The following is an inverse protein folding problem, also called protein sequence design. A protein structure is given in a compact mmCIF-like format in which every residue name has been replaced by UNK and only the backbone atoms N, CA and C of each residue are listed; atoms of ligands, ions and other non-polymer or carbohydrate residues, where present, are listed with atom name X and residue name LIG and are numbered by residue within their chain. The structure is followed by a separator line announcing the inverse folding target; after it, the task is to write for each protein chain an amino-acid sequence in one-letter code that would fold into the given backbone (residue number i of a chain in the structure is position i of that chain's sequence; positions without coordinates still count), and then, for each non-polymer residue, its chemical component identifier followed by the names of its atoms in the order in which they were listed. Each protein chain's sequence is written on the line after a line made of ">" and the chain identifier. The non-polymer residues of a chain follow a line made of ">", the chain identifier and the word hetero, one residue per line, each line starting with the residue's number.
data_IF_486523412615
#
_entry.id   IF_486523412615
#
_cell.length_a   1.000
_cell.length_b   1.000
_cell.length_c   1.000
_cell.angle_alpha   90.00
_cell.angle_beta   90.00
_cell.angle_gamma   90.00
#
_symmetry.space_group_name_H-M   'P 1'
#
loop_
_entity.id
_entity.type
_entity.pdbx_description
1 polymer ?
#
# COMPACT_ATOMS: atom_id res chain seq x y z
N UNK A 1 3.43 4.96 -27.28
CA UNK A 1 4.88 4.59 -26.46
C UNK A 1 3.40 4.46 -24.60
N UNK A 2 3.18 3.24 -24.62
CA UNK A 2 2.94 2.93 -23.21
C UNK A 2 3.62 3.93 -22.25
N UNK A 3 3.19 4.76 -21.24
CA UNK A 3 3.70 5.86 -20.14
C UNK A 3 4.59 4.52 -19.62
N UNK A 4 6.16 4.62 -19.77
CA UNK A 4 6.91 3.85 -18.61
C UNK A 4 6.79 4.06 -17.38
N UNK A 5 6.59 3.09 -16.32
CA UNK A 5 6.77 2.84 -15.13
C UNK A 5 8.25 2.76 -14.77
N UNK A 6 8.47 3.04 -13.43
CA UNK A 6 10.00 3.16 -13.19
C UNK A 6 9.79 2.51 -11.43
N UNK A 7 10.15 1.01 -11.38
CA UNK A 7 10.20 0.74 -10.04
C UNK A 7 11.71 1.68 -9.21
N UNK A 8 11.33 2.40 -8.61
CA UNK A 8 12.07 2.93 -7.67
C UNK A 8 12.26 2.75 -6.16
N UNK A 9 13.53 3.61 -5.43
CA UNK A 9 13.20 3.13 -4.27
C UNK A 9 13.75 4.47 -3.56
N UNK A 10 13.37 4.77 -2.06
CA UNK A 10 13.93 5.46 -1.58
C UNK A 10 14.53 4.94 0.30
N UNK A 11 15.27 5.55 0.67
CA UNK A 11 15.68 5.20 2.70
C UNK A 11 15.03 5.98 3.30
N UNK A 12 14.24 5.46 3.75
CA UNK A 12 13.42 6.47 5.08
C UNK A 12 13.88 5.93 6.75
N UNK A 13 13.71 6.79 7.28
CA UNK A 13 14.42 6.40 8.70
C UNK A 13 13.13 6.26 9.84
N UNK A 14 13.25 4.75 10.26
CA UNK A 14 12.78 4.96 11.44
C UNK A 14 13.68 5.11 12.45
N UNK A 15 13.04 5.07 14.17
CA UNK A 15 13.74 5.11 15.19
C UNK A 15 14.71 4.57 15.67
N UNK A 16 14.79 3.63 14.89
CA UNK A 16 16.11 2.85 15.15
C UNK A 16 16.50 1.97 13.89
N UNK A 17 16.61 2.01 12.76
CA UNK A 17 16.41 1.55 11.11
C UNK A 17 16.36 2.53 10.20
N UNK A 18 17.52 2.33 9.16
CA UNK A 18 17.27 2.68 8.08
C UNK A 18 16.42 1.29 6.64
N UNK A 19 14.87 2.15 6.37
CA UNK A 19 14.36 1.32 5.34
C UNK A 19 14.46 1.61 4.16
N UNK A 20 14.14 1.09 3.19
CA UNK A 20 14.38 0.86 2.13
C UNK A 20 12.65 0.96 1.63
N UNK A 21 12.15 2.19 1.04
CA UNK A 21 11.10 1.63 0.65
C UNK A 21 10.55 2.24 -0.83
N UNK A 22 9.99 1.16 -1.46
CA UNK A 22 9.98 0.52 -2.67
C UNK A 22 8.61 1.43 -3.33
N UNK A 23 8.96 2.17 -4.68
CA UNK A 23 7.27 2.61 -5.12
C UNK A 23 7.77 2.23 -6.68
N UNK A 24 6.76 2.66 -7.30
CA UNK A 24 6.66 2.90 -8.77
C UNK A 24 6.10 4.29 -9.29
N UNK A 25 6.49 4.63 -10.38
CA UNK A 25 6.80 6.15 -10.60
C UNK A 25 6.37 6.37 -12.25
N UNK A 26 5.28 6.66 -12.61
CA UNK A 26 4.42 6.65 -14.02
C UNK A 26 4.83 8.16 -14.55
N UNK A 27 4.44 8.26 -15.65
CA UNK A 27 4.67 9.32 -16.15
C UNK A 27 5.76 10.16 -16.24
N UNK A 28 5.84 12.02 -16.44
CA UNK A 28 7.03 12.64 -16.92
C UNK A 28 7.52 13.13 -15.17
N UNK A 29 8.07 12.67 -14.96
CA UNK A 29 9.42 12.95 -13.39
C UNK A 29 9.15 14.60 -13.27
N UNK A 30 9.42 15.54 -14.47
CA UNK A 30 9.25 17.03 -14.28
C UNK A 30 7.59 17.20 -14.26
N UNK A 31 6.81 16.91 -14.14
CA UNK A 31 5.11 17.04 -13.96
C UNK A 31 5.00 17.63 -12.64
N UNK A 32 4.72 18.64 -12.69
CA UNK A 32 3.92 19.66 -11.55
C UNK A 32 3.00 18.83 -10.35
N UNK A 33 2.09 17.99 -11.16
CA UNK A 33 0.78 17.71 -11.32
C UNK A 33 1.17 16.08 -10.53
N UNK A 34 1.21 16.23 -9.23
CA UNK A 34 1.63 14.96 -8.70
C UNK A 34 0.38 14.19 -8.08
N UNK A 35 0.35 12.54 -7.91
CA UNK A 35 -0.71 12.46 -7.85
C UNK A 35 -0.05 11.15 -6.43
N UNK A 36 -0.03 10.90 -5.27
CA UNK A 36 0.08 9.57 -4.46
C UNK A 36 -1.14 8.99 -4.15
N UNK A 37 -0.72 7.52 -4.88
CA UNK A 37 -1.82 6.56 -4.59
C UNK A 37 -1.20 5.37 -3.45
N UNK A 38 -1.96 5.48 -2.40
CA UNK A 38 -1.43 4.70 -1.33
C UNK A 38 -2.35 3.55 -1.06
N UNK A 39 -2.21 2.50 -1.01
CA UNK A 39 -2.69 1.33 -0.83
C UNK A 39 -3.61 0.49 0.28
N UNK A 40 -4.37 -0.27 0.46
CA UNK A 40 -4.39 -1.08 1.65
C UNK A 40 -3.75 -1.98 2.75
N UNK A 41 -4.59 -2.07 3.55
CA UNK A 41 -3.17 -2.93 4.56
C UNK A 41 -2.63 -3.90 4.23
N UNK A 42 -3.07 -4.79 3.10
CA UNK A 42 -2.68 -6.23 2.64
C UNK A 42 -1.67 -6.02 1.30
N UNK A 43 -1.87 -4.98 1.15
CA UNK A 43 -1.79 -4.82 -0.56
C UNK A 43 -0.72 -4.08 -0.61
N UNK A 44 -0.34 -3.55 -1.90
CA UNK A 44 0.81 -3.03 -2.49
C UNK A 44 0.63 -1.90 -3.49
N UNK A 45 1.55 -1.25 -3.60
CA UNK A 45 1.24 0.04 -4.67
C UNK A 45 0.85 -0.08 -6.18
N UNK A 46 1.37 -1.59 -6.88
CA UNK A 46 0.58 -2.20 -7.97
C UNK A 46 -0.68 -2.42 -8.21
N UNK A 47 -1.48 -2.11 -6.72
CA UNK A 47 -2.62 -2.06 -6.98
C UNK A 47 -2.95 -1.06 -7.89
N UNK A 48 -2.53 0.35 -8.18
CA UNK A 48 -2.97 1.05 -9.07
C UNK A 48 -2.35 1.56 -10.30
N UNK A 49 -1.69 -0.08 -10.77
CA UNK A 49 -1.09 0.36 -12.39
C UNK A 49 -2.23 0.56 -13.12
N UNK A 50 -3.62 0.40 -13.34
CA UNK A 50 -4.11 0.57 -14.37
C UNK A 50 -4.42 1.95 -14.05
N UNK A 51 -4.82 2.85 -13.06
CA UNK A 51 -5.32 3.74 -13.00
C UNK A 51 -4.14 5.16 -13.27
N UNK A 52 -2.96 4.47 -12.89
CA UNK A 52 -1.49 5.00 -13.17
C UNK A 52 -1.23 5.19 -14.70
N UNK A 53 -1.49 4.09 -15.29
CA UNK A 53 -1.33 4.07 -16.52
C UNK A 53 -1.94 4.96 -16.87
N UNK A 54 -3.12 4.82 -17.00
CA UNK A 54 -4.53 5.94 -17.23
C UNK A 54 -4.02 7.64 -17.34
N UNK A 55 -3.42 7.71 -16.16
CA UNK A 55 -3.32 9.21 -15.80
C UNK A 55 -1.98 9.60 -16.23
N UNK A 56 -0.99 8.70 -16.29
CA UNK A 56 0.36 8.74 -16.81
C UNK A 56 0.58 10.04 -17.58
N UNK A 57 -0.07 10.21 -18.57
CA UNK A 57 0.19 11.46 -19.63
C UNK A 57 -0.14 13.05 -19.26
N UNK A 58 -1.21 13.16 -17.89
CA UNK A 58 -1.68 14.34 -17.11
C UNK A 58 -0.82 14.52 -15.65
N UNK A 59 -0.39 13.44 -15.01
CA UNK A 59 0.29 13.72 -13.58
C UNK A 59 1.67 12.10 -13.69
N UNK A 60 1.95 12.94 -12.74
CA UNK A 60 3.40 12.19 -12.27
C UNK A 60 2.41 11.34 -11.10
N UNK A 61 2.77 10.18 -11.53
CA UNK A 61 1.94 9.05 -10.46
C UNK A 61 2.92 8.11 -9.58
N UNK A 62 2.42 8.17 -8.39
CA UNK A 62 3.65 7.51 -7.66
C UNK A 62 2.81 7.21 -6.60
N UNK A 63 3.08 5.14 -6.57
CA UNK A 63 2.36 4.21 -5.98
C UNK A 63 3.51 3.93 -5.25
N UNK A 64 3.80 4.03 -3.67
CA UNK A 64 4.47 3.48 -2.89
C UNK A 64 4.48 2.12 -2.47
N UNK A 65 4.66 1.12 -1.91
CA UNK A 65 4.77 -0.27 -1.40
C UNK A 65 5.21 0.34 0.45
N UNK A 66 3.93 0.83 1.15
CA UNK A 66 4.24 1.20 2.52
C UNK A 66 5.27 -0.17 3.11
N UNK A 67 5.69 0.20 4.24
CA UNK A 67 6.83 -0.40 5.06
C UNK A 67 6.44 -1.70 5.44
N UNK A 68 6.74 -2.61 5.53
CA UNK A 68 6.21 -3.97 5.20
C UNK A 68 5.61 -4.39 4.28
N UNK A 69 5.27 -4.11 2.94
CA UNK A 69 4.37 -4.87 2.11
C UNK A 69 5.12 -4.71 0.80
N UNK A 70 4.87 -5.54 -0.18
CA UNK A 70 5.54 -5.76 -1.28
C UNK A 70 7.56 -5.62 -1.63
N UNK A 71 7.92 -4.45 -2.21
CA UNK A 71 9.31 -4.85 -2.37
C UNK A 71 10.18 -3.70 -0.87
N UNK A 72 8.95 -3.07 -0.17
CA UNK A 72 9.52 -2.27 1.04
C UNK A 72 10.00 -3.18 1.85
N UNK A 73 11.28 -2.36 2.56
CA UNK A 73 11.69 -3.11 3.96
C UNK A 73 10.36 -3.90 4.83
N UNK A 74 10.60 -4.72 5.93
CA UNK A 74 10.36 -4.62 6.94
C UNK A 74 10.97 -3.88 7.98
N UNK A 75 10.10 -4.03 9.00
CA UNK A 75 10.49 -3.52 10.90
C UNK A 75 11.49 -4.67 11.28
N UNK A 76 12.12 -4.67 12.05
CA UNK A 76 12.65 -4.98 13.12
C UNK A 76 12.27 -5.53 13.90
N UNK A 77 11.07 -4.08 14.65
CA UNK A 77 10.42 -4.35 15.94
C UNK A 77 9.03 -3.92 15.01
N UNK A 78 8.40 -5.18 14.94
CA UNK A 78 6.60 -4.94 14.84
C UNK A 78 5.85 -4.24 15.20
N UNK A 79 5.72 -3.65 16.58
CA UNK A 79 5.59 -2.56 17.47
C UNK A 79 5.26 -1.64 16.89
N UNK A 80 6.16 -1.56 15.70
CA UNK A 80 6.39 0.26 15.04
C UNK A 80 5.33 0.12 13.71
N UNK A 81 4.72 -0.90 13.46
CA UNK A 81 3.85 -0.68 12.14
C UNK A 81 2.47 0.22 12.80
N UNK A 82 2.50 1.12 11.98
CA UNK A 82 0.68 1.67 12.53
C UNK A 82 0.95 3.02 11.95
N UNK A 83 0.02 3.52 11.76
CA UNK A 83 -0.22 5.24 10.85
C UNK A 83 0.78 6.25 11.10
N UNK A 84 1.25 6.34 12.76
CA UNK A 84 2.11 7.34 12.37
C UNK A 84 3.60 6.99 12.04
N UNK A 85 4.00 5.86 11.95
CA UNK A 85 5.02 5.35 11.54
C UNK A 85 4.95 5.40 9.88
N UNK A 86 3.95 5.13 9.29
CA UNK A 86 3.42 4.93 7.92
C UNK A 86 3.45 6.72 7.32
N UNK A 87 2.93 6.93 8.12
CA UNK A 87 2.78 8.90 7.66
C UNK A 87 4.40 9.58 7.68
N UNK A 88 4.66 9.59 8.53
CA UNK A 88 6.40 10.04 8.95
C UNK A 88 7.73 9.60 7.31
N UNK A 89 7.32 8.13 6.95
CA UNK A 89 8.11 7.34 5.98
C UNK A 89 7.42 7.92 5.10
N UNK A 90 6.09 7.87 4.63
CA UNK A 90 5.78 8.77 3.56
C UNK A 90 5.73 10.05 3.34
N UNK A 91 5.65 10.91 4.18
CA UNK A 91 6.45 12.26 4.01
C UNK A 91 7.65 12.60 3.85
N UNK A 92 8.31 11.72 4.10
CA UNK A 92 10.01 11.74 4.27
C UNK A 92 10.24 11.30 2.45
N UNK A 93 9.39 10.64 1.48
CA UNK A 93 9.22 9.64 0.42
C UNK A 93 8.95 10.95 -0.59
N UNK A 94 8.25 12.20 -0.03
CA UNK A 94 7.62 13.02 -0.81
C UNK A 94 8.80 14.07 -0.49
N UNK A 95 9.42 14.84 0.64
CA UNK A 95 10.59 15.44 0.74
C UNK A 95 12.01 15.17 -0.19
N UNK A 96 12.16 13.68 -0.45
CA UNK A 96 13.25 13.01 -0.91
C UNK A 96 13.04 13.20 -2.35
N UNK A 97 11.94 13.30 -2.88
CA UNK A 97 11.46 13.59 -4.17
C UNK A 97 11.24 15.21 -4.65
N UNK A 98 11.76 16.26 -3.66
CA UNK A 98 11.09 17.68 -3.85
C UNK A 98 9.78 17.77 -4.25
N UNK A 99 9.03 17.58 -3.09
CA UNK A 99 7.56 16.99 -3.95
C UNK A 99 6.73 18.08 -2.75
N UNK A 100 6.81 19.34 -2.73
CA UNK A 100 5.98 19.93 -1.76
C UNK A 100 4.43 20.01 -1.54
N UNK A 101 3.56 19.41 -3.32
CA UNK A 101 2.19 19.31 -3.12
C UNK A 101 2.05 18.92 -3.84
N UNK A 102 0.72 17.48 -3.28
CA UNK A 102 -0.06 16.39 -3.73
C UNK A 102 -1.36 16.12 -3.69
N UNK A 103 -1.73 15.57 -4.97
CA UNK A 103 -2.68 14.88 -4.50
C UNK A 103 -2.69 13.62 -4.12
N UNK A 104 -3.63 13.45 -3.44
CA UNK A 104 -4.25 11.85 -2.30
C UNK A 104 -4.84 10.88 -2.96
N UNK A 105 -4.38 10.16 -3.14
CA UNK A 105 -5.64 9.35 -3.03
C UNK A 105 -4.91 7.72 -2.38
N UNK A 106 -5.97 7.92 -1.44
CA UNK A 106 -5.87 6.54 -0.27
C UNK A 106 -6.82 5.38 -0.47
N UNK A 107 -6.36 3.91 -0.17
CA UNK A 107 -7.37 3.37 -0.09
C UNK A 107 -7.64 2.47 0.83
N UNK A 108 -9.01 2.20 1.90
CA UNK A 108 -8.51 2.07 2.93
C UNK A 108 -7.47 2.52 4.11
N UNK A 109 -6.75 1.65 4.88
CA UNK A 109 -5.41 2.09 5.39
C UNK A 109 -4.94 3.25 4.85
N UNK A 110 -4.12 3.00 3.42
CA UNK A 110 -3.86 4.64 2.51
C UNK A 110 -4.80 5.82 2.86
N UNK A 111 -6.19 5.82 2.70
CA UNK A 111 -7.06 6.87 3.25
C UNK A 111 -6.65 7.36 4.86
N UNK A 112 -6.87 6.33 5.68
CA UNK A 112 -6.95 6.54 7.19
C UNK A 112 -4.91 6.97 7.43
N UNK A 113 -3.88 7.05 6.53
CA UNK A 113 -3.20 7.45 6.59
C UNK A 113 -2.53 9.08 5.99
N UNK A 114 -3.54 9.23 4.39
CA UNK A 114 -4.03 10.56 4.10
C UNK A 114 -4.97 11.13 4.93
N UNK A 115 -5.79 11.02 5.63
CA UNK A 115 -6.70 11.95 7.08
C UNK A 115 -5.99 12.36 7.97
N UNK A 116 -4.74 11.45 8.69
CA UNK A 116 -4.11 11.88 9.76
C UNK A 116 -2.75 12.33 9.27
N UNK A 117 -2.39 12.67 8.00
CA UNK A 117 -1.54 13.65 7.34
C UNK A 117 -1.98 14.98 7.46
N UNK A 118 -3.69 15.21 6.94
CA UNK A 118 -3.88 16.40 6.34
C UNK A 118 -4.61 16.98 7.52
N UNK A 119 -4.88 16.26 8.26
CA UNK A 119 -4.91 16.84 9.80
C UNK A 119 -4.07 17.58 10.72
N UNK A 120 -2.89 17.83 10.00
CA UNK A 120 -1.14 18.44 10.40
C UNK A 120 -1.11 19.61 10.17
N UNK A 121 -0.91 20.80 10.52
CA UNK A 121 -0.98 21.83 9.95
C UNK A 121 0.31 21.86 9.15
N UNK A 122 0.76 22.46 8.22
CA UNK A 122 1.37 22.83 6.91
C UNK A 122 1.72 21.26 5.98
N UNK A 123 0.18 20.59 6.51
CA UNK A 123 0.55 19.12 5.29
C UNK A 123 0.87 19.74 3.99
N UNK A 124 1.00 18.51 3.03
CA UNK A 124 1.52 18.29 1.63
C UNK A 124 -0.33 18.43 0.84
N UNK A 125 -0.54 17.87 1.43
CA UNK A 125 -2.13 17.39 0.82
C UNK A 125 -2.72 18.60 0.19
N UNK A 126 -2.70 18.74 -1.33
CA UNK A 126 -3.81 19.76 -1.86
C UNK A 126 -5.25 19.16 -1.81
N UNK A 127 -5.51 17.74 -2.33
CA UNK A 127 -6.61 16.82 -2.40
C UNK A 127 -6.31 15.48 -1.94
N UNK A 128 -7.46 14.86 -1.30
CA UNK A 128 -7.46 13.80 -0.27
C UNK A 128 -9.14 13.30 -0.77
N UNK A 129 -8.83 12.05 -1.78
CA UNK A 129 -9.40 11.15 -2.09
C UNK A 129 -9.70 9.97 -1.37
N UNK A 130 -10.56 9.78 -0.74
CA UNK A 130 -10.93 8.52 -0.08
C UNK A 130 -11.47 7.39 -0.77
N UNK A 131 -11.07 5.92 -1.10
CA UNK A 131 -11.63 5.47 -1.72
C UNK A 131 -11.70 4.02 -0.46
N UNK A 132 -13.07 3.49 -0.44
CA UNK A 132 -13.30 2.31 0.52
C UNK A 132 -13.03 2.95 2.06
N UNK A 133 -13.26 4.14 2.48
CA UNK A 133 -12.85 4.29 4.22
C UNK A 133 -13.49 5.66 4.45
N UNK A 134 -14.29 5.69 5.47
CA UNK A 134 -14.46 6.96 6.29
C UNK A 134 -13.51 7.01 7.18
N UNK A 135 -14.52 8.21 8.06
CA UNK A 135 -13.22 8.93 8.93
C UNK A 135 -13.83 7.64 10.41
N UNK A 136 -15.09 7.31 10.39
CA UNK A 136 -15.26 6.15 11.31
C UNK A 136 -14.92 4.48 10.70
N UNK A 137 -14.68 3.53 11.62
CA UNK A 137 -14.23 2.54 11.06
C UNK A 137 -15.34 1.03 12.24
N UNK A 138 -15.98 0.58 11.30
CA UNK A 138 -16.91 -0.32 11.95
C UNK A 138 -16.37 -1.19 12.65
N UNK A 139 -16.79 -1.88 13.77
CA UNK A 139 -16.09 -2.96 14.60
C UNK A 139 -16.10 -4.41 14.19
N UNK A 140 -17.06 -4.39 13.30
CA UNK A 140 -17.67 -5.55 12.17
C UNK A 140 -16.46 -5.80 11.20
N UNK A 141 -16.04 -4.02 9.98
CA UNK A 141 -15.21 -4.28 9.12
C UNK A 141 -13.72 -5.09 10.10
N UNK A 142 -13.41 -4.41 11.52
CA UNK A 142 -12.05 -4.41 12.42
C UNK A 142 -11.83 -6.03 12.10
N UNK A 143 -13.25 -6.72 12.57
CA UNK A 143 -13.56 -8.32 12.68
C UNK A 143 -13.05 -9.01 11.60
N UNK A 144 -13.75 -8.47 10.39
CA UNK A 144 -13.34 -8.98 8.94
C UNK A 144 -11.68 -9.33 9.06
N UNK A 145 -11.35 -7.87 9.09
CA UNK A 145 -9.65 -7.84 8.69
C UNK A 145 -8.80 -8.61 9.51
N UNK A 146 -9.55 -8.83 10.95
CA UNK A 146 -8.18 -9.65 12.12
C UNK A 146 -8.90 -10.78 11.74
N UNK A 147 -10.06 -11.23 10.55
CA UNK A 147 -10.02 -13.18 10.51
C UNK A 147 -9.04 -13.39 9.34
N UNK A 148 -8.09 -12.56 8.52
CA UNK A 148 -7.49 -13.20 7.55
C UNK A 148 -5.72 -12.07 7.64
N UNK A 149 -5.81 -11.02 8.38
CA UNK A 149 -4.51 -10.63 8.33
C UNK A 149 -3.46 -11.10 9.34
N UNK A 150 -2.47 -11.47 9.04
CA UNK A 150 -1.48 -11.82 9.69
C UNK A 150 -1.31 -13.65 10.11
N UNK A 151 -2.56 -13.93 9.13
CA UNK A 151 -2.17 -15.86 9.19
C UNK A 151 -0.66 -15.72 8.04
N UNK A 152 0.06 -17.05 8.92
CA UNK A 152 1.25 -17.42 8.39
C UNK A 152 0.27 -18.76 7.58
N UNK A 153 -0.15 -18.23 5.97
CA UNK A 153 -0.58 -18.81 5.09
C UNK A 153 0.43 -19.18 4.29
N UNK A 154 1.00 -20.36 3.63
CA UNK A 154 1.68 -21.12 2.32
C UNK A 154 0.93 -21.71 1.19
N UNK A 155 1.25 -21.17 0.18
CA UNK A 155 0.64 -22.16 -1.19
C UNK A 155 1.73 -22.96 -2.26
N UNK A 156 1.79 -24.31 -2.26
CA UNK A 156 2.19 -25.05 -3.39
C UNK A 156 2.28 -24.52 -4.84
N UNK A 157 1.44 -23.72 -5.07
CA UNK A 157 1.47 -23.56 -6.54
C UNK A 157 0.90 -21.50 -6.46
N UNK A 158 1.03 -21.14 -7.47
CA UNK A 158 0.33 -20.40 -8.11
C UNK A 158 -0.80 -20.31 -7.96
N UNK A 159 -1.74 -21.12 -8.63
CA UNK A 159 -2.93 -21.58 -9.01
C UNK A 159 -3.90 -21.27 -7.79
N UNK A 160 -3.07 -22.06 -6.71
CA UNK A 160 -4.18 -21.76 -5.48
C UNK A 160 -3.98 -20.96 -4.22
N UNK A 161 -2.55 -20.02 -4.37
CA UNK A 161 -2.37 -19.03 -4.11
C UNK A 161 -3.59 -18.07 -4.35
N UNK A 162 -3.38 -17.81 -5.51
CA UNK A 162 -4.40 -17.16 -6.21
C UNK A 162 -6.37 -17.28 -6.38
N UNK A 163 -6.17 -18.70 -6.24
CA UNK A 163 -7.75 -19.18 -6.00
C UNK A 163 -7.93 -18.82 -4.43
N UNK A 164 -7.38 -18.68 -3.50
CA UNK A 164 -7.43 -18.72 -2.08
C UNK A 164 -7.60 -16.85 -2.02
N UNK A 165 -6.69 -16.25 -2.47
CA UNK A 165 -6.87 -14.98 -2.99
C UNK A 165 -8.08 -14.37 -3.16
N UNK A 166 -8.60 -14.94 -4.29
CA UNK A 166 -9.96 -14.39 -5.02
C UNK A 166 -11.04 -14.51 -4.06
N UNK A 167 -10.90 -15.71 -3.62
CA UNK A 167 -12.03 -15.72 -2.21
C UNK A 167 -12.10 -14.80 -1.26
N UNK A 168 -10.91 -14.26 -0.75
CA UNK A 168 -10.51 -13.46 0.16
C UNK A 168 -11.30 -12.14 -0.25
N UNK A 169 -10.90 -11.83 -1.73
CA UNK A 169 -11.25 -10.72 -2.44
C UNK A 169 -12.10 -10.21 -3.31
N UNK A 170 -13.40 -11.52 -3.01
CA UNK A 170 -14.86 -11.34 -3.97
C UNK A 170 -15.34 -10.35 -3.68
N UNK A 171 -15.45 -9.26 -2.34
CA UNK A 171 -16.31 -8.51 -2.40
C UNK A 171 -15.62 -7.48 -3.50
N UNK A 172 -14.60 -7.17 -4.23
CA UNK A 172 -14.06 -6.78 -4.82
C UNK A 172 -14.87 -6.27 -6.37
N UNK A 173 -15.56 -7.02 -6.18
CA UNK A 173 -16.82 -7.31 -7.76
C UNK A 173 -16.22 -8.16 -8.94
N UNK A 174 -16.92 -8.50 -9.53
CA UNK A 174 -16.93 -9.28 -10.80
C UNK A 174 -15.70 -8.99 -11.87
N UNK A 175 -14.46 -9.29 -11.65
CA UNK A 175 -13.28 -8.88 -12.21
C UNK A 175 -12.80 -10.19 -13.32
N UNK A 176 -12.54 -10.13 -14.39
CA UNK A 176 -12.07 -10.74 -15.20
C UNK A 176 -11.16 -11.74 -15.01
N UNK A 177 -10.29 -12.86 -15.34
CA UNK A 177 -9.35 -13.29 -15.16
C UNK A 177 -8.10 -13.14 -15.02
N UNK A 178 -7.72 -11.40 -16.28
CA UNK A 178 -6.58 -10.91 -16.60
C UNK A 178 -6.40 -10.16 -15.43
N UNK A 179 -8.01 -9.21 -14.87
CA UNK A 179 -7.63 -8.46 -14.02
C UNK A 179 -7.48 -8.70 -12.58
N UNK A 180 -7.60 -10.33 -12.61
CA UNK A 180 -7.76 -11.19 -11.34
C UNK A 180 -5.91 -11.30 -11.43
N UNK A 181 -5.62 -11.61 -12.11
CA UNK A 181 -4.42 -11.84 -12.13
C UNK A 181 -3.24 -10.86 -11.87
N UNK A 182 -3.24 -9.28 -12.53
CA UNK A 182 -3.02 -8.49 -12.76
C UNK A 182 -3.26 -7.89 -11.06
N UNK A 183 -4.00 -7.96 -10.14
CA UNK A 183 -4.42 -7.49 -9.09
C UNK A 183 -3.87 -8.26 -7.70
N UNK A 184 -3.69 -9.33 -7.88
CA UNK A 184 -3.42 -10.55 -7.26
C UNK A 184 -2.23 -10.76 -7.29
N UNK A 185 -1.22 -11.02 -8.45
CA UNK A 185 0.47 -11.63 -8.11
C UNK A 185 1.53 -10.62 -7.94
N UNK A 186 1.25 -9.02 -7.77
CA UNK A 186 2.30 -8.22 -7.15
C UNK A 186 2.33 -8.26 -5.91
N UNK A 187 0.81 -9.10 -5.22
CA UNK A 187 0.80 -9.48 -3.36
C UNK A 187 0.81 -10.56 -3.38
N UNK A 188 1.81 -11.38 -4.38
CA UNK A 188 2.12 -12.59 -3.79
C UNK A 188 4.04 -12.78 -4.32
N UNK A 189 3.96 -13.64 -3.42
CA UNK A 189 5.53 -13.83 -3.17
C UNK A 189 5.83 -15.23 -3.44
N UNK A 190 7.29 -16.01 -3.83
CA UNK A 190 7.89 -17.01 -3.47
C UNK A 190 8.74 -16.94 -2.62
N UNK A 191 8.63 -17.98 -1.56
CA UNK A 191 10.09 -18.18 -0.92
C UNK A 191 10.78 -18.96 -1.15
N UNK A 192 12.26 -18.96 -0.44
CA UNK A 192 13.73 -19.70 -0.57
C UNK A 192 13.37 -21.27 -0.84
N UNK A 193 12.01 -21.92 -0.16
CA UNK A 193 11.63 -23.02 -0.04
C UNK A 193 10.05 -23.40 -1.41
N UNK A 194 10.32 -22.21 -2.17
CA UNK A 194 9.49 -22.69 -3.64
C UNK A 194 7.85 -22.10 -3.13
N UNK A 195 7.42 -21.76 -1.76
CA UNK A 195 6.32 -21.62 -1.86
C UNK A 195 5.76 -20.31 -1.56
N UNK A 196 4.19 -20.21 -1.78
CA UNK A 196 3.89 -19.08 -2.47
C UNK A 196 3.18 -18.26 -1.03
N UNK A 197 3.49 -17.01 -1.07
CA UNK A 197 3.08 -16.94 0.30
C UNK A 197 2.57 -15.17 0.08
N UNK A 198 1.72 -14.48 0.87
CA UNK A 198 1.32 -12.92 0.61
C UNK A 198 2.55 -12.28 0.83
N UNK A 199 2.49 -11.12 0.13
CA UNK A 199 3.97 -9.98 0.04
C UNK A 199 3.90 -9.36 0.64
N UNK A 200 3.52 -9.48 2.42
CA UNK A 200 3.32 -8.53 3.28
C UNK A 200 4.05 -8.94 4.65
N UNK A 201 4.54 -8.12 5.11
CA UNK A 201 4.92 -8.70 6.92
C UNK A 201 3.73 -9.16 7.61
N UNK A 202 3.68 -10.23 7.84
CA UNK A 202 2.30 -11.42 8.98
C UNK A 202 2.54 -10.41 10.17
N UNK A 203 3.45 -9.75 10.72
CA UNK A 203 3.83 -9.21 11.88
C UNK A 203 2.91 -7.73 12.09
N UNK A 204 1.85 -7.36 10.70
CA UNK A 204 1.60 -5.98 11.06
C UNK A 204 0.04 -6.19 11.48
N UNK A 205 0.12 -7.59 11.99
CA UNK A 205 -1.55 -8.25 12.70
C UNK A 205 -1.41 -7.38 14.45
N UNK A 206 -0.22 -7.40 14.28
CA UNK A 206 0.09 -6.96 15.96
C UNK A 206 -0.39 -5.45 16.29
N UNK A 207 -0.54 -4.71 15.78
CA UNK A 207 -0.63 -3.73 15.85
C UNK A 207 -2.12 -3.58 15.84
N UNK A 208 -2.97 -4.05 14.68
CA UNK A 208 -4.16 -4.27 14.97
C UNK A 208 -4.81 -4.91 16.11
N UNK A 209 -4.43 -5.62 16.55
CA UNK A 209 -4.78 -6.70 18.04
C UNK A 209 -4.77 -5.43 18.90
N UNK A 210 -4.11 -4.47 18.98
CA UNK A 210 -3.67 -3.48 19.86
C UNK A 210 -4.66 -2.39 19.87
N UNK A 211 -5.32 -2.00 19.13
CA UNK A 211 -6.42 -1.19 18.67
C UNK A 211 -7.73 -1.88 19.41
N UNK A 212 -7.71 -1.56 21.17
CA UNK A 212 -8.97 -2.05 21.81
C UNK A 212 -10.49 -1.59 21.27
N UNK A 213 -11.21 -2.49 20.49
CA UNK A 213 -12.53 -1.40 20.43
C UNK A 213 -13.65 -1.61 21.52
N UNK A 214 -12.87 -0.10 21.92
CA UNK A 214 -14.05 0.24 22.70
C UNK A 214 -15.06 1.16 22.24
#
# INVERSE_FOLDING_TARGET
>A
PMPHSRQCFVNCRSQTQVLRMAYTDWGGIDNPRVLLCVHGLTRCGRDFDTLAQALAADYRVICPDVIGRGLSDRLDDPVGYGIPTYSRNLLELLAQLGISQVDWLGTSMGGLIGMAIAAQPNNPIRRLILNDVGPEITSSSLTRIADYVGRDVSWSSLEEAMSHQRQVFAPLGDLTSTQWRQLLLPCLVQDSQGQWRTHYDPRIALSLRAIDPT
#
